data_IF_721405823273
#
_entry.id   IF_721405823273
#
_cell.length_a   1.000
_cell.length_b   1.000
_cell.length_c   1.000
_cell.angle_alpha   90.00
_cell.angle_beta   90.00
_cell.angle_gamma   90.00
#
_symmetry.space_group_name_H-M   'P 1'
#
loop_
_entity.id
_entity.type
_entity.pdbx_description
1 polymer ?
#
# COMPACT_ATOMS: atom_id res chain seq x y z
N UNK A 1 6.70 -26.03 29.75
CA UNK A 1 7.14 -25.90 28.52
C UNK A 1 5.88 -24.53 28.36
N UNK A 2 6.61 -23.26 28.50
CA UNK A 2 5.86 -22.00 27.73
C UNK A 2 5.74 -22.03 26.92
N UNK A 3 4.76 -22.09 26.19
CA UNK A 3 4.15 -21.34 25.06
C UNK A 3 4.46 -20.17 25.19
N UNK A 4 5.53 -19.61 24.69
CA UNK A 4 5.77 -18.13 24.33
C UNK A 4 4.76 -18.25 22.97
N UNK A 5 4.01 -16.96 23.60
CA UNK A 5 2.79 -16.57 22.83
C UNK A 5 3.65 -15.42 21.54
N UNK A 6 4.11 -15.82 20.36
CA UNK A 6 4.59 -15.27 19.28
C UNK A 6 3.58 -13.76 19.24
N UNK A 7 2.93 -13.26 19.26
CA UNK A 7 2.03 -11.82 19.68
C UNK A 7 2.88 -11.49 20.51
N UNK A 8 3.76 -11.56 21.69
CA UNK A 8 4.20 -10.69 22.83
C UNK A 8 5.66 -10.38 22.80
N UNK A 9 6.17 -11.44 20.93
CA UNK A 9 7.43 -10.65 20.42
C UNK A 9 6.84 -9.54 19.81
N UNK A 10 6.10 -9.73 18.45
CA UNK A 10 5.67 -8.89 18.19
C UNK A 10 5.45 -6.92 18.36
N UNK A 11 5.31 -6.98 19.37
CA UNK A 11 5.29 -6.17 20.12
C UNK A 11 5.71 -5.31 20.89
N UNK A 12 7.29 -5.91 21.02
CA UNK A 12 8.27 -5.35 21.71
C UNK A 12 8.67 -4.34 21.69
N UNK A 13 9.28 -3.28 22.35
CA UNK A 13 9.71 -1.78 22.10
C UNK A 13 10.90 -2.14 20.61
N UNK A 14 11.93 -3.00 21.34
CA UNK A 14 12.37 -3.15 19.59
C UNK A 14 11.93 -3.81 18.34
N UNK A 15 10.98 -4.39 18.72
CA UNK A 15 10.52 -4.99 17.11
C UNK A 15 9.81 -3.45 17.00
N UNK A 16 9.28 -2.90 17.74
CA UNK A 16 8.28 -1.62 16.95
C UNK A 16 9.63 -0.67 16.25
N UNK A 17 10.57 -0.64 17.12
CA UNK A 17 11.68 0.44 16.40
C UNK A 17 12.38 -0.15 15.18
N UNK A 18 12.56 -1.64 15.30
CA UNK A 18 12.71 -1.69 13.98
C UNK A 18 11.96 -1.74 12.97
N UNK A 19 10.80 -2.04 12.83
CA UNK A 19 9.51 -1.74 12.15
C UNK A 19 9.71 -0.33 11.38
N UNK A 20 9.94 0.72 12.51
CA UNK A 20 9.90 2.02 12.26
C UNK A 20 11.25 2.51 10.92
N UNK A 21 12.41 1.87 12.08
CA UNK A 21 13.65 2.01 11.03
C UNK A 21 13.68 1.31 9.15
N UNK A 22 12.44 0.75 9.45
CA UNK A 22 12.69 -0.05 8.01
C UNK A 22 11.73 0.46 6.95
N UNK A 23 10.44 1.21 7.63
CA UNK A 23 9.87 2.42 6.99
C UNK A 23 10.70 3.52 6.24
N UNK A 24 10.53 3.51 4.43
CA UNK A 24 11.08 5.04 4.59
C UNK A 24 10.28 6.11 4.91
N UNK A 25 10.80 7.16 5.43
CA UNK A 25 10.56 8.45 6.01
C UNK A 25 9.24 9.01 4.93
N UNK A 26 8.04 9.20 5.38
CA UNK A 26 7.16 9.80 4.30
C UNK A 26 7.47 10.93 4.21
N UNK A 27 7.94 11.70 3.21
CA UNK A 27 8.38 12.74 1.94
C UNK A 27 6.84 13.29 1.12
N UNK A 28 7.08 14.03 0.57
CA UNK A 28 5.89 14.78 -0.31
C UNK A 28 6.24 13.69 -1.67
N UNK A 29 6.95 13.13 -1.95
CA UNK A 29 7.39 12.23 -3.49
C UNK A 29 7.12 10.90 -3.25
N UNK A 30 6.97 10.23 -1.93
CA UNK A 30 7.35 8.66 -1.52
C UNK A 30 5.65 7.83 -0.88
N UNK A 31 4.50 8.86 -1.16
CA UNK A 31 3.00 8.45 -0.05
C UNK A 31 2.86 7.51 -0.67
N UNK A 32 2.87 7.07 -2.10
CA UNK A 32 2.50 5.70 -2.32
C UNK A 32 3.06 4.23 -1.99
N UNK A 33 4.65 4.12 -1.94
CA UNK A 33 5.67 3.54 -0.93
C UNK A 33 5.56 3.42 0.15
N UNK A 34 5.17 4.34 1.02
CA UNK A 34 5.25 5.00 2.67
C UNK A 34 3.62 4.14 2.69
N UNK A 35 3.02 4.42 2.03
CA UNK A 35 1.16 3.82 2.64
C UNK A 35 1.19 2.00 2.04
N UNK A 36 1.99 1.74 1.35
CA UNK A 36 2.24 0.05 1.36
C UNK A 36 2.84 -0.62 2.30
N UNK A 37 3.97 -0.04 2.97
CA UNK A 37 4.83 -0.21 4.07
C UNK A 37 4.20 -0.03 5.12
N UNK A 38 3.79 1.13 5.19
CA UNK A 38 2.18 0.71 6.59
C UNK A 38 1.26 -0.39 6.48
N UNK A 39 0.53 -0.73 5.44
CA UNK A 39 -0.31 -1.57 5.25
C UNK A 39 0.55 -2.84 5.37
N UNK A 40 1.91 -3.36 5.26
CA UNK A 40 2.02 -4.51 5.27
C UNK A 40 2.79 -4.61 6.92
N UNK A 41 3.32 -3.51 7.33
CA UNK A 41 3.54 -3.88 9.16
C UNK A 41 1.80 -3.83 10.03
N UNK A 42 0.97 -3.42 9.06
CA UNK A 42 -0.71 -3.72 9.63
C UNK A 42 -0.79 -5.22 10.17
N UNK A 43 -0.47 -5.80 8.79
CA UNK A 43 -0.83 -7.26 8.20
C UNK A 43 0.43 -7.98 9.59
N UNK A 44 1.48 -7.51 9.54
CA UNK A 44 2.24 -8.14 10.61
C UNK A 44 1.87 -8.01 11.91
N UNK A 45 1.86 -7.23 12.05
CA UNK A 45 1.77 -6.41 14.05
C UNK A 45 -0.02 -7.04 14.29
N UNK A 46 -0.92 -7.62 13.32
CA UNK A 46 -2.24 -8.23 13.65
C UNK A 46 -3.00 -6.47 14.41
N UNK A 47 -2.79 -5.51 13.62
CA UNK A 47 -3.03 -4.28 14.46
C UNK A 47 -4.63 -4.15 13.37
N UNK A 48 -4.59 -4.51 12.47
CA UNK A 48 -6.27 -4.61 11.66
C UNK A 48 -7.26 -4.21 12.75
N UNK A 49 -7.22 -4.99 14.14
CA UNK A 49 -8.46 -4.97 14.93
C UNK A 49 -8.50 -3.52 15.32
N UNK A 50 -7.52 -2.60 15.61
CA UNK A 50 -8.05 -0.73 15.57
C UNK A 50 -8.94 -0.57 13.54
N UNK A 51 -9.10 -0.51 12.98
CA UNK A 51 -9.55 -0.24 11.48
C UNK A 51 -11.24 -0.93 11.28
N UNK A 52 -11.64 -2.29 12.02
CA UNK A 52 -12.39 -2.88 11.57
C UNK A 52 -13.42 -3.10 12.68
N UNK A 53 -12.96 -2.26 13.82
CA UNK A 53 -13.69 -2.41 14.96
C UNK A 53 -14.01 -0.31 15.30
N UNK A 54 -15.55 -0.16 14.98
CA UNK A 54 -15.88 1.20 15.61
C UNK A 54 -16.07 1.10 16.85
N UNK A 55 -15.42 2.11 17.60
CA UNK A 55 -15.11 2.35 18.86
C UNK A 55 -16.47 1.65 20.47
N UNK A 56 -15.33 0.48 20.68
CA UNK A 56 -16.10 -0.59 21.33
C UNK A 56 -16.79 0.30 22.51
N UNK A 57 -17.84 -0.27 22.77
CA UNK A 57 -19.05 0.08 23.93
C UNK A 57 -18.03 0.25 24.78
N UNK A 58 -18.35 1.57 25.70
CA UNK A 58 -17.22 2.21 26.64
C UNK A 58 -17.51 0.69 28.01
N UNK A 59 -16.42 0.34 28.48
CA UNK A 59 -16.73 -0.15 29.49
C UNK A 59 -17.48 -0.04 30.32
N UNK A 60 -18.30 -0.78 31.04
CA UNK A 60 -19.34 -0.70 32.25
C UNK A 60 -18.63 -1.47 32.88
N UNK A 61 -18.90 -1.58 34.59
CA UNK A 61 -19.45 -2.39 35.62
C UNK A 61 -19.58 -4.06 35.33
N UNK A 62 -19.95 -4.36 34.59
CA UNK A 62 -20.86 -5.55 34.64
C UNK A 62 -19.84 -5.99 33.18
N UNK A 63 -19.41 -5.07 32.33
CA UNK A 63 -18.37 -6.30 31.22
C UNK A 63 -17.56 -7.05 31.90
N UNK A 64 -17.61 -8.51 30.85
CA UNK A 64 -16.98 -9.72 31.18
C UNK A 64 -15.41 -9.46 30.73
N UNK A 65 -14.88 -10.53 31.42
CA UNK A 65 -13.44 -10.57 31.34
C UNK A 65 -13.29 -10.59 29.92
N UNK A 66 -13.41 -11.10 28.77
CA UNK A 66 -13.63 -11.36 27.74
C UNK A 66 -13.67 -9.90 26.93
N UNK A 67 -14.63 -9.27 27.36
CA UNK A 67 -14.60 -7.83 26.88
C UNK A 67 -14.06 -6.69 27.40
N UNK A 68 -13.47 -6.91 28.13
CA UNK A 68 -12.04 -5.86 28.91
C UNK A 68 -11.32 -6.47 28.17
N UNK A 69 -11.05 -7.71 27.85
CA UNK A 69 -9.46 -8.12 27.10
C UNK A 69 -9.33 -7.29 25.43
N UNK A 70 -10.85 -7.51 24.75
CA UNK A 70 -11.38 -7.12 23.74
C UNK A 70 -10.48 -5.26 23.93
N UNK A 71 -11.43 -4.63 24.15
CA UNK A 71 -11.10 -3.41 24.26
C UNK A 71 -9.87 -3.11 24.98
N UNK A 72 -8.82 -3.84 25.57
CA UNK A 72 -7.48 -3.77 25.78
C UNK A 72 -6.46 -4.18 24.35
N UNK A 73 -7.18 -4.95 23.79
CA UNK A 73 -6.33 -5.13 22.68
C UNK A 73 -6.55 -3.85 21.17
N UNK A 74 -7.76 -4.05 21.58
CA UNK A 74 -8.05 -2.62 20.32
C UNK A 74 -7.47 -1.19 21.25
N UNK A 75 -7.28 -0.79 22.00
CA UNK A 75 -6.87 0.65 22.61
C UNK A 75 -5.56 0.23 22.26
N UNK A 76 -4.73 -0.71 22.82
CA UNK A 76 -3.08 -1.35 22.18
C UNK A 76 -2.76 -1.27 20.78
N UNK A 77 -4.19 -1.84 19.78
CA UNK A 77 -3.91 -1.53 18.22
C UNK A 77 -3.94 -0.51 17.77
N UNK A 78 -4.80 0.73 18.32
CA UNK A 78 -4.84 1.87 18.37
C UNK A 78 -3.55 2.87 18.44
N UNK A 79 -2.85 2.74 19.61
CA UNK A 79 -2.09 3.24 20.28
C UNK A 79 -0.56 2.95 19.08
N UNK A 80 -0.04 2.19 19.24
CA UNK A 80 0.98 1.18 18.31
C UNK A 80 0.63 1.53 16.80
N UNK A 81 -0.51 1.57 15.60
CA UNK A 81 -1.08 2.11 14.44
C UNK A 81 -0.20 3.70 14.29
N UNK A 82 -0.80 4.86 15.66
CA UNK A 82 -0.46 5.87 15.58
C UNK A 82 0.93 6.20 16.09
N UNK A 83 1.86 5.61 16.58
CA UNK A 83 2.82 5.77 17.17
C UNK A 83 3.82 5.20 15.71
N UNK A 84 3.50 4.10 15.13
CA UNK A 84 4.12 3.87 13.47
C UNK A 84 4.08 4.83 12.43
N UNK A 85 2.84 5.12 12.46
CA UNK A 85 2.12 6.04 11.56
C UNK A 85 3.02 8.05 11.62
N UNK A 86 2.16 8.38 12.85
CA UNK A 86 3.19 9.31 13.23
C UNK A 86 4.63 9.47 12.95
N UNK A 87 5.60 8.25 14.06
CA UNK A 87 6.75 8.26 13.46
C UNK A 87 7.74 8.06 12.37
N UNK A 88 6.90 7.28 11.67
CA UNK A 88 7.11 7.60 10.03
C UNK A 88 7.21 8.39 9.30
N UNK A 89 6.73 9.40 9.53
CA UNK A 89 6.66 10.81 8.91
C UNK A 89 7.87 12.04 9.29
N UNK A 90 8.41 12.22 8.24
CA UNK A 90 9.49 13.81 8.25
C UNK A 90 8.84 14.61 9.45
N UNK A 91 9.94 14.92 10.41
CA UNK A 91 8.84 16.27 11.50
C UNK A 91 8.68 17.59 10.27
N UNK A 92 9.85 17.57 9.87
CA UNK A 92 9.46 18.94 8.66
C UNK A 92 7.51 18.94 8.50
N UNK A 93 7.06 17.74 7.79
CA UNK A 93 5.71 17.75 6.93
C UNK A 93 4.82 17.38 8.73
N UNK A 94 5.36 16.31 9.81
CA UNK A 94 4.29 16.29 10.75
C UNK A 94 3.29 17.31 11.17
N UNK A 95 3.71 18.37 11.26
CA UNK A 95 3.03 19.37 11.79
C UNK A 95 1.80 20.08 10.96
N UNK A 96 1.75 19.73 9.78
CA UNK A 96 0.65 19.90 8.57
C UNK A 96 -0.25 19.09 8.42
N UNK A 97 -0.65 18.02 9.17
CA UNK A 97 -1.21 16.47 9.13
C UNK A 97 -1.97 17.18 11.13
N UNK A 98 -3.76 17.28 10.62
CA UNK A 98 -3.99 17.15 12.02
C UNK A 98 -4.43 15.85 12.66
N UNK A 99 -3.73 16.08 13.97
CA UNK A 99 -3.97 15.14 14.96
C UNK A 99 -5.39 14.57 15.34
N UNK A 100 -5.45 13.51 15.66
CA UNK A 100 -6.55 11.89 15.86
C UNK A 100 -5.81 11.18 16.23
N UNK A 101 -6.89 10.58 17.51
CA UNK A 101 -7.13 9.53 18.33
C UNK A 101 -7.38 7.81 17.82
N UNK A 102 -8.09 8.40 16.73
CA UNK A 102 -8.29 7.56 15.96
C UNK A 102 -7.49 7.04 14.82
N UNK A 103 -6.87 5.78 14.74
CA UNK A 103 -5.37 5.27 13.86
C UNK A 103 -6.59 5.79 12.16
N UNK A 104 -7.25 5.44 12.22
CA UNK A 104 -8.17 5.39 10.49
C UNK A 104 -8.54 6.72 10.31
N UNK A 105 -8.64 7.66 11.19
CA UNK A 105 -8.87 9.16 10.79
C UNK A 105 -7.71 9.80 10.92
N UNK A 106 -6.44 9.97 11.72
CA UNK A 106 -5.46 9.88 11.47
C UNK A 106 -4.80 9.58 9.79
N UNK A 107 -5.07 8.38 9.38
CA UNK A 107 -4.49 7.87 8.35
C UNK A 107 -5.12 8.76 7.18
N UNK A 108 -6.70 8.79 7.04
CA UNK A 108 -7.07 9.55 5.99
C UNK A 108 -6.44 11.12 6.00
N UNK A 109 -6.28 12.18 7.12
CA UNK A 109 -5.58 13.14 7.35
C UNK A 109 -4.18 13.37 6.71
N UNK A 110 -3.77 12.06 6.80
CA UNK A 110 -2.27 12.07 5.76
C UNK A 110 -2.76 11.32 4.36
N UNK A 111 -3.57 11.21 3.78
CA UNK A 111 -3.99 10.52 2.57
C UNK A 111 -4.55 12.15 1.85
N UNK A 112 -5.38 12.87 2.56
CA UNK A 112 -5.73 14.48 2.09
C UNK A 112 -4.76 14.94 2.09
N UNK A 113 -3.86 15.39 2.45
CA UNK A 113 -2.56 15.91 2.54
C UNK A 113 -1.58 15.55 1.14
N UNK A 114 -1.38 14.30 1.03
CA UNK A 114 -0.78 13.50 -0.06
C UNK A 114 -1.26 13.58 -1.31
N UNK A 115 -3.06 13.84 -1.44
CA UNK A 115 -3.57 13.57 -2.32
C UNK A 115 -3.65 14.17 -3.72
N UNK A 116 -2.70 15.50 -3.86
CA UNK A 116 -2.31 16.54 -4.84
C UNK A 116 -1.28 15.63 -5.44
N UNK A 117 -0.05 14.68 -3.99
CA UNK A 117 0.99 14.48 -4.83
C UNK A 117 0.75 13.11 -5.62
N UNK A 118 -0.08 12.36 -5.11
CA UNK A 118 -0.69 11.23 -5.30
C UNK A 118 -1.26 11.23 -7.14
N UNK A 119 -1.86 12.29 -7.77
CA UNK A 119 -2.35 12.95 -8.78
C UNK A 119 -1.44 13.10 -9.34
N UNK A 120 -0.38 13.80 -9.43
CA UNK A 120 1.25 14.25 -9.88
C UNK A 120 1.72 12.98 -10.27
N UNK A 121 1.91 11.89 -9.27
CA UNK A 121 2.63 10.53 -9.62
C UNK A 121 2.11 9.99 -10.36
N UNK A 122 0.66 9.83 -10.08
CA UNK A 122 -0.13 8.95 -11.31
C UNK A 122 0.05 9.53 -12.79
N UNK A 123 0.07 10.83 -13.04
CA UNK A 123 0.34 11.44 -14.07
C UNK A 123 1.18 10.85 -14.80
N UNK A 124 2.50 11.31 -13.99
CA UNK A 124 3.66 10.94 -14.79
C UNK A 124 4.01 9.33 -14.75
N UNK A 125 3.38 8.72 -14.10
CA UNK A 125 3.28 6.95 -14.34
C UNK A 125 2.93 6.89 -15.58
N UNK A 126 1.57 6.99 -15.92
CA UNK A 126 0.84 6.76 -17.07
C UNK A 126 1.30 8.01 -18.41
N UNK A 127 1.98 8.61 -18.17
CA UNK A 127 2.35 9.60 -18.95
C UNK A 127 3.43 9.48 -19.39
N UNK A 128 4.24 7.80 -18.73
CA UNK A 128 5.36 6.93 -19.04
C UNK A 128 4.92 5.68 -19.55
N UNK A 129 4.38 5.39 -19.07
CA UNK A 129 3.19 3.87 -20.17
C UNK A 129 3.14 4.52 -21.15
N UNK A 130 2.47 5.26 -21.59
CA UNK A 130 1.61 6.19 -22.85
C UNK A 130 2.71 6.19 -24.11
N UNK A 131 3.66 6.53 -23.61
CA UNK A 131 5.20 7.43 -24.29
C UNK A 131 5.70 6.54 -24.09
N UNK A 132 5.82 4.78 -23.76
CA UNK A 132 7.04 4.12 -23.71
C UNK A 132 6.41 3.38 -24.39
N UNK A 133 7.53 3.12 -25.63
CA UNK A 133 7.64 2.09 -27.23
C UNK A 133 8.77 1.11 -26.26
N UNK A 134 8.81 0.13 -27.11
CA UNK A 134 9.66 -0.80 -27.20
C UNK A 134 11.26 -0.70 -28.09
N UNK A 135 12.23 -0.48 -27.28
CA UNK A 135 13.12 0.49 -27.68
C UNK A 135 14.26 -0.71 -28.95
N UNK A 136 14.21 -2.07 -28.56
CA UNK A 136 14.32 -3.22 -29.59
C UNK A 136 15.80 -3.82 -29.13
N UNK A 137 16.28 -2.91 -28.32
CA UNK A 137 17.70 -3.30 -27.77
C UNK A 137 17.31 -4.38 -25.77
N UNK A 138 16.76 -3.52 -25.48
CA UNK A 138 15.98 -4.55 -24.24
C UNK A 138 15.40 -6.02 -24.43
N UNK A 139 15.36 -6.72 -23.77
CA UNK A 139 13.96 -8.20 -23.89
C UNK A 139 12.83 -7.81 -23.55
N UNK A 140 11.63 -8.12 -25.07
CA UNK A 140 11.00 -8.36 -24.85
C UNK A 140 10.13 -8.49 -23.74
N UNK A 141 10.76 -9.45 -22.78
CA UNK A 141 10.10 -9.69 -21.64
C UNK A 141 10.34 -8.54 -20.73
N UNK A 142 11.30 -7.96 -20.37
CA UNK A 142 11.79 -6.78 -19.59
C UNK A 142 10.73 -6.01 -19.84
N UNK A 143 10.45 -5.48 -20.78
CA UNK A 143 9.44 -4.27 -21.83
C UNK A 143 8.22 -4.90 -21.03
N UNK A 144 7.69 -6.18 -20.79
CA UNK A 144 6.53 -6.77 -20.56
C UNK A 144 6.63 -6.22 -18.81
N UNK A 145 7.53 -6.47 -18.26
CA UNK A 145 7.66 -6.87 -16.97
C UNK A 145 7.53 -5.10 -15.94
N UNK A 146 8.28 -4.73 -17.27
CA UNK A 146 8.40 -2.69 -16.72
C UNK A 146 6.98 -2.14 -16.47
N UNK A 147 5.95 -3.09 -18.07
CA UNK A 147 4.18 -1.99 -18.39
C UNK A 147 3.63 -2.87 -16.83
N UNK A 148 3.64 -4.05 -16.77
CA UNK A 148 3.50 -4.23 -15.03
C UNK A 148 3.75 -3.69 -13.94
N UNK A 149 4.94 -3.70 -13.58
CA UNK A 149 5.12 -2.99 -12.74
C UNK A 149 4.57 -1.42 -12.38
N UNK A 150 4.83 -0.98 -13.65
CA UNK A 150 4.05 0.70 -13.92
C UNK A 150 2.60 0.27 -13.61
N UNK A 151 1.69 -1.08 -13.92
CA UNK A 151 0.15 -1.29 -13.96
C UNK A 151 -0.33 -1.56 -11.82
N UNK A 152 1.02 -1.49 -11.46
CA UNK A 152 1.10 -2.70 -9.77
C UNK A 152 0.89 -0.97 -9.34
N UNK A 153 1.98 -0.18 -9.60
CA UNK A 153 2.08 1.06 -9.09
C UNK A 153 0.60 2.09 -9.07
N UNK A 154 -0.06 1.73 -10.14
CA UNK A 154 -0.96 2.22 -10.23
C UNK A 154 -1.75 1.97 -9.46
N UNK A 155 -2.19 0.50 -9.24
CA UNK A 155 -3.09 0.06 -8.26
C UNK A 155 -3.08 0.44 -7.20
N UNK A 156 -1.73 0.72 -6.79
CA UNK A 156 -1.50 1.39 -5.20
C UNK A 156 -1.82 2.43 -5.00
N UNK A 157 -2.13 3.43 -6.29
CA UNK A 157 -2.53 4.25 -6.27
C UNK A 157 -4.18 4.69 -6.36
N UNK A 158 -5.37 3.29 -5.86
CA UNK A 158 -6.50 3.52 -6.39
C UNK A 158 -6.67 3.46 -7.95
N UNK A 159 -5.73 3.14 -8.65
CA UNK A 159 -6.26 3.94 -10.39
C UNK A 159 -5.72 2.39 -11.29
N UNK A 160 -6.90 1.15 -10.37
CA UNK A 160 -6.39 -0.43 -10.94
C UNK A 160 -7.07 -0.35 -12.66
N UNK A 161 -6.06 -1.05 -13.79
CA UNK A 161 -5.95 -1.15 -14.89
C UNK A 161 -6.60 -2.80 -15.12
N UNK A 162 -7.88 -2.61 -15.61
CA UNK A 162 -7.74 -4.16 -16.35
C UNK A 162 -6.76 -5.18 -16.84
N UNK A 163 -6.60 -6.38 -16.44
CA UNK A 163 -5.44 -6.99 -17.13
C UNK A 163 -5.47 -6.97 -19.00
N UNK A 164 -6.83 -7.24 -19.49
CA UNK A 164 -6.73 -6.80 -20.90
C UNK A 164 -6.87 -5.63 -21.29
N UNK A 165 -6.92 -4.74 -20.59
CA UNK A 165 -6.08 -3.22 -21.51
C UNK A 165 -4.80 -3.29 -20.97
N UNK A 166 -4.14 -3.58 -20.26
CA UNK A 166 -2.33 -3.88 -19.83
C UNK A 166 -1.88 -4.43 -20.96
N UNK A 167 -2.43 -5.83 -21.30
CA UNK A 167 -2.34 -6.65 -22.64
C UNK A 167 -2.17 -6.00 -24.17
N UNK A 168 -3.57 -5.13 -24.11
CA UNK A 168 -3.51 -4.43 -25.44
C UNK A 168 -2.63 -3.69 -25.43
N UNK A 169 -2.24 -2.72 -24.02
CA UNK A 169 -1.70 -1.53 -24.34
C UNK A 169 -0.13 -2.16 -24.60
N UNK A 170 0.20 -2.74 -23.98
CA UNK A 170 1.64 -3.77 -24.06
C UNK A 170 2.22 -3.80 -25.80
N UNK A 171 0.64 -4.66 -26.34
CA UNK A 171 0.61 -4.68 -27.63
C UNK A 171 0.83 -3.60 -28.46
N UNK A 172 0.62 -2.05 -28.40
CA UNK A 172 0.63 -1.39 -29.11
C UNK A 172 1.62 -0.59 -28.63
N UNK A 173 2.68 -1.00 -27.42
CA UNK A 173 3.98 -0.96 -27.49
C UNK A 173 5.09 -1.21 -28.33
N UNK A 174 4.90 -2.48 -28.71
CA UNK A 174 5.87 -2.91 -29.67
C UNK A 174 5.95 -2.61 -31.14
N UNK A 175 6.97 -2.54 -31.54
CA UNK A 175 7.50 -1.71 -32.81
C UNK A 175 7.26 -3.25 -34.08
N UNK A 176 6.91 -2.51 -35.08
CA UNK A 176 6.23 -3.07 -36.23
C UNK A 176 6.86 -4.62 -36.61
N UNK A 177 7.67 -4.78 -36.55
CA UNK A 177 8.81 -6.22 -36.61
C UNK A 177 7.74 -7.31 -35.61
N UNK A 178 7.07 -6.65 -34.73
CA UNK A 178 6.42 -7.94 -33.97
C UNK A 178 5.17 -8.14 -34.56
N UNK A 179 4.44 -7.70 -35.79
CA UNK A 179 3.34 -7.55 -36.51
C UNK A 179 2.84 -8.64 -36.52
N UNK A 180 3.66 -9.73 -36.86
CA UNK A 180 3.24 -11.45 -36.66
C UNK A 180 2.93 -11.57 -35.45
N UNK A 181 3.31 -11.24 -34.17
CA UNK A 181 2.96 -11.57 -33.03
C UNK A 181 1.26 -10.87 -32.54
N UNK A 182 1.23 -9.90 -32.89
CA UNK A 182 0.05 -9.08 -32.76
C UNK A 182 -1.20 -9.57 -33.67
N UNK A 183 -0.76 -10.22 -34.71
CA UNK A 183 -1.68 -10.87 -35.19
C UNK A 183 -2.30 -11.87 -35.19
N UNK A 184 -1.27 -12.75 -34.83
CA UNK A 184 -1.54 -14.45 -33.37
C UNK A 184 -2.60 -14.19 -32.38
N UNK A 185 -2.05 -12.89 -31.66
CA UNK A 185 -2.85 -12.49 -30.02
C UNK A 185 -4.22 -12.09 -30.55
N UNK A 186 -4.78 -11.02 -31.72
CA UNK A 186 -5.60 -10.47 -31.63
C UNK A 186 -6.97 -11.28 -32.27
N UNK A 187 -6.48 -12.83 -33.04
CA UNK A 187 -6.79 -14.00 -33.60
C UNK A 187 -7.30 -14.89 -32.74
N UNK A 188 -6.78 -15.14 -31.46
CA UNK A 188 -6.73 -15.58 -30.27
C UNK A 188 -8.13 -15.46 -29.58
N UNK A 189 -9.04 -17.08 -30.24
CA UNK A 189 -10.40 -16.60 -28.73
C UNK A 189 -10.57 -16.39 -27.13
N UNK A 190 -8.90 -17.34 -26.70
CA UNK A 190 -8.32 -17.00 -25.31
C UNK A 190 -8.05 -15.66 -24.84
N UNK A 191 -8.60 -15.19 -23.18
CA UNK A 191 -8.01 -14.45 -22.77
C UNK A 191 -6.91 -14.16 -22.18
N UNK A 192 -5.77 -13.63 -22.56
CA UNK A 192 -4.30 -13.87 -21.82
C UNK A 192 -4.56 -13.14 -20.74
N UNK A 193 -3.84 -14.15 -19.54
CA UNK A 193 -3.97 -13.38 -18.03
C UNK A 193 -2.45 -13.26 -17.55
N UNK A 194 -2.04 -11.87 -16.83
CA UNK A 194 -0.62 -12.13 -16.46
C UNK A 194 0.11 -12.91 -15.53
#
# INVERSE_FOLDING_TARGET
>A
MHDYDCSDLAYSPAAITCYLSSIEQLSDANFGKWKEQISIIRVVMDLDYALWVDDPPALTSKSSSKQKAAYDKWEHSICISLMIMKGSIMTAIRGAIPGSNNAKRYLAHVEEKFQGSSKAHATTIITKMVTLKYDGSSGVREHILLMNDMATQLKSLDMEISEGFLIHFIMTSLPVQFSPFKINYNTQKEKWKM
#
